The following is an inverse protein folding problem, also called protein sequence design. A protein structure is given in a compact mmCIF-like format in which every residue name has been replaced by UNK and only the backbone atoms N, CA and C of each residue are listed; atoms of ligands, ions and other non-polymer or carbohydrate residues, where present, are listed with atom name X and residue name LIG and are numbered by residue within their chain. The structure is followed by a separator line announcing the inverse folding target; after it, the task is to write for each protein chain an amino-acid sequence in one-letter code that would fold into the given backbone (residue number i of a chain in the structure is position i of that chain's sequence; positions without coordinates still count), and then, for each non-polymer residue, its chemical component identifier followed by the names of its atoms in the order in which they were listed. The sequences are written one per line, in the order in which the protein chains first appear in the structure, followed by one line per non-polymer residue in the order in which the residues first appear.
data_IF_946241088752
#
_entry.id   IF_946241088752
#
_cell.length_a   1.000
_cell.length_b   1.000
_cell.length_c   1.000
_cell.angle_alpha   90.00
_cell.angle_beta   90.00
_cell.angle_gamma   90.00
#
_symmetry.space_group_name_H-M   'P 1'
#
loop_
_entity.id
_entity.type
_entity.pdbx_description
1 polymer ?
#
# COMPACT_ATOMS: atom_id res chain seq x y z
N UNK A 1 57.61 9.26 -7.47
CA UNK A 1 56.75 9.32 -8.81
C UNK A 1 56.19 7.84 -8.51
N UNK A 2 55.32 6.81 -7.72
CA UNK A 2 54.06 5.97 -7.54
C UNK A 2 53.06 6.30 -7.26
N UNK A 3 51.96 4.97 -7.92
CA UNK A 3 51.11 5.33 -9.00
C UNK A 3 50.06 6.01 -7.64
N UNK A 4 49.34 6.72 -8.42
CA UNK A 4 48.23 7.41 -7.98
C UNK A 4 46.33 6.67 -8.22
N UNK A 5 46.51 5.28 -8.15
CA UNK A 5 45.35 4.47 -8.98
C UNK A 5 45.33 3.60 -7.71
N UNK A 6 44.30 3.60 -6.50
CA UNK A 6 43.52 2.92 -6.29
C UNK A 6 42.60 3.66 -4.91
N UNK A 7 41.94 4.86 -5.48
CA UNK A 7 40.82 5.44 -4.77
C UNK A 7 39.42 4.80 -4.90
N UNK A 8 39.16 3.79 -5.01
CA UNK A 8 37.58 3.35 -5.41
C UNK A 8 36.98 4.46 -4.46
N UNK A 9 35.90 4.88 -4.40
CA UNK A 9 35.39 5.64 -3.57
C UNK A 9 34.34 4.53 -3.42
N UNK A 10 34.32 4.16 -1.66
CA UNK A 10 33.63 3.20 -1.24
C UNK A 10 32.26 3.62 -1.52
N UNK A 11 31.18 2.68 -2.37
CA UNK A 11 29.60 3.45 -2.82
C UNK A 11 29.43 2.96 -1.52
N UNK A 12 28.95 4.25 -1.04
CA UNK A 12 27.71 4.20 0.12
C UNK A 12 26.97 3.21 0.03
N UNK A 13 26.61 1.99 0.77
CA UNK A 13 25.40 1.05 0.48
C UNK A 13 24.40 2.33 1.30
N UNK A 14 23.75 2.64 0.04
CA UNK A 14 22.73 3.48 0.59
C UNK A 14 21.71 2.69 2.11
N UNK A 15 21.77 3.00 2.98
CA UNK A 15 21.19 2.87 4.71
C UNK A 15 20.27 1.48 4.21
N UNK A 16 20.13 0.82 4.97
CA UNK A 16 18.96 0.15 4.80
C UNK A 16 17.91 0.47 4.95
N UNK A 17 17.57 0.92 4.00
CA UNK A 17 15.74 1.17 4.05
C UNK A 17 15.06 0.10 3.59
N UNK A 18 13.87 -0.30 4.84
CA UNK A 18 13.17 -1.39 4.70
C UNK A 18 12.65 -1.37 3.26
N UNK A 19 12.81 -2.21 2.68
CA UNK A 19 12.48 -2.43 0.93
C UNK A 19 10.76 -2.54 1.15
N UNK A 20 9.98 -1.61 0.82
CA UNK A 20 8.68 -1.69 0.67
C UNK A 20 8.40 -3.29 -0.02
N UNK A 21 7.50 -3.33 -0.05
CA UNK A 21 7.02 -4.88 -0.97
C UNK A 21 6.67 -4.18 -2.23
N UNK A 22 6.89 -5.09 -3.42
CA UNK A 22 6.51 -4.14 -4.68
C UNK A 22 5.14 -4.31 -5.22
N UNK A 23 4.20 -5.11 -4.34
CA UNK A 23 2.81 -4.95 -4.30
C UNK A 23 2.03 -4.04 -3.96
N UNK A 24 2.96 -3.76 -2.63
CA UNK A 24 2.52 -2.63 -1.87
C UNK A 24 2.52 -1.80 -2.06
N UNK A 25 3.87 -1.42 -2.87
CA UNK A 25 4.00 0.04 -3.27
C UNK A 25 3.30 0.50 -4.42
N UNK A 26 3.45 -0.54 -5.08
CA UNK A 26 2.51 -0.34 -6.49
C UNK A 26 1.01 0.07 -5.92
N UNK A 27 0.09 0.13 -5.27
CA UNK A 27 -0.97 0.38 -4.56
C UNK A 27 -1.09 1.46 -3.87
N UNK A 28 0.32 1.54 -2.92
CA UNK A 28 0.31 3.15 -2.35
C UNK A 28 0.52 3.87 -3.18
N UNK A 29 1.36 3.46 -4.53
CA UNK A 29 1.47 4.63 -5.56
C UNK A 29 0.22 5.09 -5.88
N UNK A 30 -0.58 4.01 -5.91
CA UNK A 30 -2.14 4.52 -6.69
C UNK A 30 -2.41 5.54 -5.78
N UNK A 31 -2.61 5.30 -4.20
CA UNK A 31 -2.97 6.15 -3.33
C UNK A 31 -2.84 7.14 -3.45
N UNK A 32 -1.66 7.09 -3.43
CA UNK A 32 -0.68 9.15 -3.10
C UNK A 32 -1.43 9.71 -4.53
N UNK A 33 -1.21 9.36 -5.88
CA UNK A 33 -2.06 10.01 -6.96
C UNK A 33 -3.09 10.24 -6.67
N UNK A 34 -4.29 9.33 -5.75
CA UNK A 34 -5.41 10.21 -5.92
C UNK A 34 -5.76 10.66 -4.44
N UNK A 35 -4.78 10.93 -3.57
CA UNK A 35 -4.58 11.50 -2.02
C UNK A 35 -3.40 12.17 -2.04
N UNK A 36 -2.54 13.04 -2.56
CA UNK A 36 -1.68 13.64 -2.78
C UNK A 36 -1.38 14.25 -1.45
N UNK A 37 -2.84 14.81 -0.83
CA UNK A 37 -2.46 15.65 0.79
C UNK A 37 -2.81 15.08 1.76
N UNK A 38 -2.97 13.57 1.77
CA UNK A 38 -3.18 12.71 2.64
C UNK A 38 -1.85 11.27 2.87
N UNK A 39 -0.68 11.65 2.95
CA UNK A 39 0.48 10.46 2.98
C UNK A 39 0.74 9.77 3.76
N UNK A 40 -0.20 9.67 4.84
CA UNK A 40 -0.38 9.00 5.87
C UNK A 40 -1.83 8.73 6.58
N UNK A 41 -2.74 8.55 5.87
CA UNK A 41 -4.08 7.45 6.17
C UNK A 41 -4.17 6.96 7.14
N UNK A 42 -4.93 7.10 7.76
CA UNK A 42 -5.41 5.79 8.96
C UNK A 42 -5.52 4.27 8.51
N UNK A 43 -4.90 3.61 9.07
CA UNK A 43 -4.83 2.28 8.41
C UNK A 43 -4.54 1.15 9.55
N UNK A 44 -5.83 0.11 9.17
CA UNK A 44 -5.73 -0.59 10.40
C UNK A 44 -4.68 -2.07 9.68
N UNK A 45 -4.41 -2.80 10.37
CA UNK A 45 -3.49 -3.54 10.05
C UNK A 45 -3.69 -5.09 10.89
N UNK A 46 -3.70 -6.04 10.45
CA UNK A 46 -3.70 -7.33 11.02
C UNK A 46 -2.90 -7.40 12.10
N UNK A 47 -3.12 -8.02 12.97
CA UNK A 47 -1.75 -8.21 14.38
C UNK A 47 -1.28 -9.25 14.07
N UNK A 48 -1.88 -10.45 13.46
CA UNK A 48 -1.24 -11.46 13.45
C UNK A 48 -1.53 -11.54 11.32
N UNK A 49 -0.18 -11.41 11.29
CA UNK A 49 -0.44 -11.83 9.55
C UNK A 49 -0.96 -12.81 9.05
N UNK A 50 -1.09 -13.07 8.05
CA UNK A 50 -2.07 -13.99 7.74
C UNK A 50 -0.81 -15.33 7.47
N UNK A 51 0.00 -15.13 6.69
CA UNK A 51 1.03 -16.38 6.36
C UNK A 51 1.88 -16.57 7.88
N UNK A 52 1.54 -16.00 8.90
CA UNK A 52 1.67 -16.66 9.88
C UNK A 52 0.77 -17.22 10.91
N UNK A 53 -0.77 -17.99 10.15
CA UNK A 53 -1.55 -17.91 10.62
C UNK A 53 -2.42 -17.63 11.21
N UNK A 54 -2.45 -15.78 11.09
CA UNK A 54 -3.44 -15.16 11.57
C UNK A 54 -4.59 -15.33 10.78
N UNK A 55 -6.01 -14.93 11.43
CA UNK A 55 -7.17 -15.32 10.18
C UNK A 55 -7.58 -13.90 9.41
N UNK A 56 -7.50 -13.12 9.65
CA UNK A 56 -7.32 -12.53 8.66
C UNK A 56 -6.42 -12.19 7.61
N UNK A 57 -7.15 -12.16 6.49
CA UNK A 57 -6.36 -12.05 5.15
C UNK A 57 -5.44 -11.16 4.37
N UNK A 58 -6.16 -10.13 5.04
CA UNK A 58 -5.90 -8.69 4.64
C UNK A 58 -4.84 -8.28 5.85
N UNK A 59 -4.16 -7.90 5.21
CA UNK A 59 -2.39 -7.25 5.92
C UNK A 59 -2.64 -5.96 6.53
N UNK A 60 -3.20 -5.33 5.60
CA UNK A 60 -4.22 -3.63 5.75
C UNK A 60 -5.21 -3.21 4.88
N UNK A 61 -5.92 -2.53 5.74
CA UNK A 61 -6.99 -1.57 5.34
C UNK A 61 -6.86 0.21 5.25
N UNK A 62 -6.35 0.65 4.29
CA UNK A 62 -5.97 2.23 4.38
C UNK A 62 -7.42 2.74 4.03
N UNK A 63 -7.75 3.86 5.36
CA UNK A 63 -8.47 4.85 5.00
C UNK A 63 -8.69 6.03 4.66
N UNK A 64 -8.93 6.64 3.70
CA UNK A 64 -9.01 8.28 3.35
C UNK A 64 -10.43 8.66 3.23
N UNK A 65 -9.82 10.03 3.43
CA UNK A 65 -10.86 11.09 3.43
C UNK A 65 -11.09 11.45 2.33
N UNK A 66 -12.45 11.40 1.15
CA UNK A 66 -12.28 12.08 -0.18
C UNK A 66 -13.54 12.96 0.07
N UNK A 67 -13.25 14.45 -0.37
CA UNK A 67 -13.88 15.78 0.14
C UNK A 67 -15.48 15.55 -1.06
N UNK A 68 -15.63 14.26 -1.70
CA UNK A 68 -16.39 14.42 -2.57
C UNK A 68 -16.23 15.94 -3.82
N UNK A 69 -17.27 15.47 -4.59
CA UNK A 69 -17.41 16.44 -6.07
C UNK A 69 -18.71 17.05 -6.05
N UNK A 70 -19.34 17.79 -5.94
CA UNK A 70 -20.49 18.81 -5.55
C UNK A 70 -21.00 19.16 -7.08
N UNK A 71 -20.30 19.38 -7.83
CA UNK A 71 -20.94 19.53 -9.29
C UNK A 71 -20.77 18.00 -10.08
N UNK A 72 -20.38 17.23 -9.07
CA UNK A 72 -20.73 15.86 -10.13
C UNK A 72 -21.91 15.16 -8.80
N UNK A 73 -22.29 15.62 -7.84
CA UNK A 73 -23.34 15.50 -6.88
C UNK A 73 -22.78 14.18 -6.38
N UNK A 74 -21.17 13.81 -5.89
CA UNK A 74 -20.86 13.15 -5.54
C UNK A 74 -20.70 13.63 -3.63
N UNK A 75 -21.09 12.92 -2.78
CA UNK A 75 -20.94 13.65 -1.78
C UNK A 75 -19.53 13.19 -0.69
N UNK A 76 -19.56 13.97 0.11
CA UNK A 76 -17.98 13.68 1.28
C UNK A 76 -18.53 12.19 1.78
N UNK A 77 -17.26 11.52 0.98
CA UNK A 77 -17.35 10.09 1.80
C UNK A 77 -15.74 9.56 2.09
N UNK A 78 -15.81 8.15 3.53
CA UNK A 78 -14.45 7.85 3.99
C UNK A 78 -14.19 6.60 2.06
N UNK A 79 -13.20 6.70 1.94
CA UNK A 79 -12.75 5.55 1.30
C UNK A 79 -11.71 4.70 1.30
N UNK A 80 -12.21 2.91 1.56
CA UNK A 80 -11.32 2.22 2.25
C UNK A 80 -10.82 1.09 1.06
N UNK A 81 -9.62 0.84 1.35
CA UNK A 81 -8.66 0.11 0.15
C UNK A 81 -8.50 -0.69 0.57
N UNK A 82 -8.31 -2.50 0.80
CA UNK A 82 -7.77 -3.00 0.78
C UNK A 82 -6.23 -3.82 0.40
N UNK A 83 -5.66 -4.09 1.32
CA UNK A 83 -3.95 -4.72 1.21
C UNK A 83 -4.32 -6.12 1.24
N UNK A 84 -4.30 -7.47 0.23
CA UNK A 84 -3.46 -9.13 0.72
C UNK A 84 -4.33 -9.24 -0.15
N UNK A 85 -5.21 -9.31 -0.96
CA UNK A 85 -5.71 -9.93 -1.93
C UNK A 85 -5.09 -10.21 -3.07
N UNK A 86 -4.16 -9.07 -3.40
CA UNK A 86 -3.47 -8.57 -4.29
C UNK A 86 -2.39 -9.59 -3.86
N UNK A 87 -0.83 -9.78 -4.93
CA UNK A 87 0.04 -10.08 -4.44
C UNK A 87 1.00 -9.12 -4.13
N UNK A 88 1.40 -9.02 -2.55
CA UNK A 88 1.65 -7.66 -2.20
C UNK A 88 3.42 -8.20 -1.96
N UNK A 89 3.93 -8.83 -1.74
CA UNK A 89 5.41 -9.39 -1.56
C UNK A 89 5.87 -10.11 -2.77
N UNK A 90 5.44 -11.02 -3.58
CA UNK A 90 6.23 -11.37 -4.21
C UNK A 90 7.36 -12.22 -4.19
N UNK A 91 7.14 -13.39 -3.01
CA UNK A 91 7.79 -13.77 -2.48
C UNK A 91 7.65 -15.74 -1.92
N UNK A 92 5.89 -15.75 -2.50
CA UNK A 92 5.35 -17.11 -2.20
C UNK A 92 4.84 -17.11 -0.64
N UNK A 93 4.95 -15.85 -0.09
CA UNK A 93 4.48 -15.79 1.28
C UNK A 93 2.74 -16.52 1.60
N UNK A 94 2.02 -16.03 0.67
CA UNK A 94 0.79 -15.88 0.66
C UNK A 94 0.27 -17.03 -0.46
N UNK A 95 1.08 -16.38 -2.01
CA UNK A 95 0.36 -16.60 -3.04
C UNK A 95 1.56 -16.85 -4.02
N UNK A 96 1.31 -17.94 -4.82
CA UNK A 96 2.17 -19.06 -5.60
C UNK A 96 2.69 -17.83 -6.69
N UNK A 97 4.43 -17.81 -6.66
CA UNK A 97 4.18 -17.26 -8.05
C UNK A 97 3.43 -17.27 -9.09
N UNK A 98 2.61 -16.25 -9.91
CA UNK A 98 2.21 -16.57 -11.40
C UNK A 98 2.69 -16.30 -12.92
N UNK A 99 2.40 -16.82 -13.51
CA UNK A 99 3.46 -15.81 -14.60
C UNK A 99 3.39 -14.71 -15.10
N UNK A 100 4.55 -14.05 -15.48
CA UNK A 100 4.58 -12.85 -15.21
C UNK A 100 3.62 -11.57 -16.05
N UNK A 101 2.39 -12.23 -16.90
CA UNK A 101 1.30 -12.26 -17.65
C UNK A 101 -0.30 -12.16 -17.15
N UNK A 102 0.33 -12.76 -15.77
CA UNK A 102 -0.90 -12.83 -14.96
C UNK A 102 -1.34 -11.96 -13.84
N UNK A 103 -2.56 -12.30 -13.13
CA UNK A 103 -2.92 -11.58 -11.93
C UNK A 103 -2.09 -11.69 -11.05
N UNK A 104 -1.91 -10.60 -10.13
CA UNK A 104 -1.36 -10.76 -8.94
C UNK A 104 -2.16 -10.86 -8.06
N UNK A 105 -1.84 -12.00 -7.23
CA UNK A 105 -2.41 -12.82 -6.41
C UNK A 105 -4.28 -12.99 -6.83
N UNK A 106 -5.07 -12.66 -6.24
CA UNK A 106 -6.39 -13.11 -6.50
C UNK A 106 -6.66 -11.89 -8.00
N UNK A 107 -5.62 -10.64 -8.09
CA UNK A 107 -5.65 -10.05 -9.51
C UNK A 107 -6.53 -9.01 -8.79
N UNK A 108 -6.76 -8.79 -7.55
CA UNK A 108 -7.79 -7.06 -7.27
C UNK A 108 -7.80 -6.76 -5.82
N UNK A 109 -7.89 -5.95 -5.30
CA UNK A 109 -8.36 -5.49 -3.59
C UNK A 109 -9.43 -4.94 -3.88
N UNK A 110 -9.85 -5.03 -2.78
CA UNK A 110 -11.08 -4.39 -2.44
C UNK A 110 -11.24 -2.96 -1.92
N UNK A 111 -12.48 -2.05 -2.54
CA UNK A 111 -12.71 -0.99 -1.93
C UNK A 111 -14.18 -0.78 -1.48
N UNK A 112 -14.41 0.05 -0.68
CA UNK A 112 -15.54 1.14 0.01
C UNK A 112 -15.33 2.29 0.01
N UNK A 113 -17.15 2.84 -0.01
CA UNK A 113 -17.13 4.34 0.00
C UNK A 113 -18.34 3.96 0.76
N UNK A 114 -18.07 4.83 1.97
CA UNK A 114 -18.88 5.22 2.67
C UNK A 114 -19.42 6.78 3.07
N UNK A 115 -20.56 7.27 2.98
CA UNK A 115 -21.05 8.30 3.36
C UNK A 115 -20.57 8.95 4.55
N UNK A 116 -19.63 10.29 4.67
CA UNK A 116 -18.92 10.91 5.68
C UNK A 116 -20.51 11.32 6.19
N UNK A 117 -20.70 11.00 7.83
CA UNK A 117 -21.81 12.05 8.41
C UNK A 117 -21.66 13.26 9.21
N UNK A 118 -22.24 14.01 8.75
CA UNK A 118 -22.02 15.41 9.50
C UNK A 118 -21.39 15.50 10.64
N UNK A 119 -20.15 15.79 11.31
CA UNK A 119 -19.62 15.94 12.99
C UNK A 119 -18.56 14.48 12.63
N UNK A 120 -18.31 13.65 11.62
CA UNK A 120 -17.21 12.60 11.76
C UNK A 120 -15.79 13.34 11.23
N UNK A 121 -15.10 12.68 12.17
CA UNK A 121 -13.63 13.41 11.71
C UNK A 121 -12.87 12.53 11.54
N UNK A 122 -13.19 11.36 11.73
CA UNK A 122 -12.32 10.26 11.88
C UNK A 122 -13.72 8.84 10.80
N UNK A 123 -12.66 8.23 10.15
CA UNK A 123 -13.49 7.24 9.55
C UNK A 123 -14.16 6.02 10.76
N UNK A 124 -15.18 5.72 10.84
CA UNK A 124 -15.93 4.20 11.68
C UNK A 124 -15.06 2.85 11.55
#
# INVERSE_FOLDING_TARGET
KMDDRDRHPANYTSGNVPITPPGLEAIYSACRRLYPDQPNPLQVTALVKYWLGGPDPLDYISMYANPGDPDRNIPAHWHYISFGLSDLHGDCRVYELGCSDGPSGFGFELTFRLKREPGEANPP
#
